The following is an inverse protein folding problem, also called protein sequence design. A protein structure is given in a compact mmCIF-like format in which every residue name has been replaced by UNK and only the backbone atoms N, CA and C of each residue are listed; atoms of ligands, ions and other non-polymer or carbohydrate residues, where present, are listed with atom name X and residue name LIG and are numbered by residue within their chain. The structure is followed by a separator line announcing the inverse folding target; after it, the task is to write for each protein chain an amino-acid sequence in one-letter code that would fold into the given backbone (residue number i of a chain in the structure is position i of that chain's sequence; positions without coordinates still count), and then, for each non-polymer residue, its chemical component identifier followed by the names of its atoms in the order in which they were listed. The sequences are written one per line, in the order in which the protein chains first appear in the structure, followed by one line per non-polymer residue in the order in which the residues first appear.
data_IF_409360961077
#
_entry.id   IF_409360961077
#
_cell.length_a   1.000
_cell.length_b   1.000
_cell.length_c   1.000
_cell.angle_alpha   90.00
_cell.angle_beta   90.00
_cell.angle_gamma   90.00
#
_symmetry.space_group_name_H-M   'P 1'
#
loop_
_entity.id
_entity.type
_entity.pdbx_description
1 polymer ?
#
# COMPACT_ATOMS: atom_id res chain seq x y z
N UNK A 1 11.77 -37.77 17.30
CA UNK A 1 9.65 -37.94 17.38
C UNK A 1 9.54 -36.51 18.05
N UNK A 2 9.30 -35.29 17.05
CA UNK A 2 8.46 -34.23 17.71
C UNK A 2 7.51 -33.92 16.96
N UNK A 3 6.33 -34.51 18.02
CA UNK A 3 5.04 -34.90 17.61
C UNK A 3 4.23 -33.26 17.89
N UNK A 4 3.58 -32.63 17.35
CA UNK A 4 2.68 -31.63 17.55
C UNK A 4 2.72 -30.33 18.47
N UNK A 5 3.31 -29.56 17.66
CA UNK A 5 2.95 -28.24 17.87
C UNK A 5 2.44 -27.67 16.64
N UNK A 6 0.85 -28.03 17.09
CA UNK A 6 -0.34 -27.73 16.16
C UNK A 6 -0.26 -25.77 16.92
N UNK A 7 0.33 -25.11 15.72
CA UNK A 7 -0.27 -24.02 16.13
C UNK A 7 -1.09 -23.51 15.84
N UNK A 8 -2.31 -23.99 16.23
CA UNK A 8 -3.79 -23.91 16.33
C UNK A 8 -4.32 -22.46 16.71
N UNK A 9 -3.16 -21.39 17.09
CA UNK A 9 -3.35 -20.35 17.51
C UNK A 9 -2.69 -19.33 16.76
N UNK A 10 -1.57 -19.65 15.38
CA UNK A 10 -1.57 -18.63 14.86
C UNK A 10 -3.02 -17.71 14.07
N UNK A 11 -3.12 -16.66 14.14
CA UNK A 11 -4.55 -15.90 13.84
C UNK A 11 -4.56 -15.73 12.16
N UNK A 12 -4.97 -17.19 11.66
CA UNK A 12 -5.41 -17.08 10.25
C UNK A 12 -5.83 -16.22 10.04
N UNK A 13 -7.45 -16.21 11.01
CA UNK A 13 -8.59 -14.81 10.75
C UNK A 13 -7.78 -13.67 10.43
N UNK A 14 -6.78 -13.21 11.09
CA UNK A 14 -6.45 -11.79 10.62
C UNK A 14 -5.95 -11.49 9.40
N UNK A 15 -5.23 -12.68 8.77
CA UNK A 15 -4.54 -12.31 7.47
C UNK A 15 -5.85 -12.80 5.91
N UNK A 16 -6.20 -13.41 6.55
CA UNK A 16 -7.62 -14.22 5.58
C UNK A 16 -8.43 -12.91 5.75
N UNK A 17 -8.41 -12.33 6.80
CA UNK A 17 -9.48 -11.10 6.87
C UNK A 17 -9.34 -9.76 6.71
N UNK A 18 -7.96 -9.73 6.48
CA UNK A 18 -7.24 -8.10 5.74
C UNK A 18 -7.22 -8.41 4.52
N UNK A 19 -6.80 -9.85 3.70
CA UNK A 19 -6.82 -10.01 2.61
C UNK A 19 -8.34 -10.17 1.93
N UNK A 20 -9.03 -11.03 2.60
CA UNK A 20 -10.78 -10.92 2.43
C UNK A 20 -11.25 -9.26 2.36
N UNK A 21 -11.20 -8.47 3.35
CA UNK A 21 -11.60 -7.22 3.24
C UNK A 21 -10.70 -6.19 2.30
N UNK A 22 -9.62 -6.79 1.63
CA UNK A 22 -9.04 -5.81 0.85
C UNK A 22 -9.40 -6.34 -0.60
N UNK A 23 -9.41 -7.99 -0.63
CA UNK A 23 -10.21 -8.59 -1.92
C UNK A 23 -11.35 -7.38 -2.13
N UNK A 24 -12.00 -8.01 -1.11
CA UNK A 24 -14.07 -7.35 -0.96
C UNK A 24 -13.89 -5.72 -1.48
N UNK A 25 -12.59 -5.17 -0.87
CA UNK A 25 -12.92 -3.44 -1.42
C UNK A 25 -12.39 -3.83 -2.89
N UNK A 26 -11.26 -4.22 -2.79
CA UNK A 26 -10.65 -4.21 -4.57
C UNK A 26 -11.74 -4.79 -5.43
N UNK A 27 -12.19 -6.08 -5.47
CA UNK A 27 -13.20 -6.72 -6.03
C UNK A 27 -14.77 -5.55 -6.30
N UNK A 28 -15.54 -5.13 -5.13
CA UNK A 28 -16.44 -4.15 -5.05
C UNK A 28 -15.88 -2.55 -5.76
N UNK A 29 -14.78 -2.26 -5.78
CA UNK A 29 -14.15 -1.27 -6.86
C UNK A 29 -13.98 -1.61 -8.22
N UNK A 30 -13.95 -2.48 -8.75
CA UNK A 30 -13.76 -3.23 -9.84
C UNK A 30 -14.89 -3.32 -10.23
N UNK A 31 -16.28 -4.41 -9.65
CA UNK A 31 -16.96 -4.57 -9.86
C UNK A 31 -18.18 -3.27 -10.18
N UNK A 32 -18.31 -2.76 -8.93
CA UNK A 32 -18.56 -0.95 -9.27
C UNK A 32 -18.20 -0.64 -10.87
N UNK A 33 -17.16 -0.06 -11.57
CA UNK A 33 -16.38 -0.11 -12.61
C UNK A 33 -16.99 -0.56 -13.47
N UNK A 34 -17.27 -2.00 -13.48
CA UNK A 34 -17.80 -2.87 -14.71
C UNK A 34 -19.55 -2.95 -14.78
N UNK A 35 -19.93 -2.27 -13.80
CA UNK A 35 -21.32 -2.19 -13.47
C UNK A 35 -21.74 -0.45 -14.14
N UNK A 36 -20.91 0.18 -14.01
CA UNK A 36 -21.07 1.74 -14.43
C UNK A 36 -20.51 1.88 -16.27
N UNK A 37 -19.62 0.96 -16.08
CA UNK A 37 -19.66 1.09 -18.16
C UNK A 37 -20.35 0.69 -19.09
N UNK A 38 -21.65 0.40 -18.57
CA UNK A 38 -22.96 0.01 -19.39
C UNK A 38 -23.86 1.46 -19.64
N UNK A 39 -23.52 2.07 -18.46
CA UNK A 39 -24.44 2.97 -18.53
C UNK A 39 -24.44 5.21 -18.58
N UNK A 40 -22.99 4.84 -18.18
CA UNK A 40 -23.00 6.38 -17.90
C UNK A 40 -21.42 6.94 -18.22
N UNK A 41 -20.57 6.21 -19.31
CA UNK A 41 -19.18 6.26 -19.29
C UNK A 41 -19.14 7.61 -19.87
N UNK A 42 -19.87 8.67 -20.74
CA UNK A 42 -18.79 9.36 -21.44
C UNK A 42 -18.42 10.38 -20.62
N UNK A 43 -18.97 10.72 -19.34
CA UNK A 43 -18.82 12.57 -19.12
C UNK A 43 -17.86 12.28 -18.01
N UNK A 44 -17.88 10.96 -17.26
CA UNK A 44 -16.44 10.83 -16.03
C UNK A 44 -15.24 10.51 -16.88
N UNK A 45 -15.21 9.57 -18.06
CA UNK A 45 -14.14 9.19 -18.78
C UNK A 45 -13.67 10.35 -19.62
N UNK A 46 -14.33 11.57 -19.40
CA UNK A 46 -14.05 12.46 -20.22
C UNK A 46 -13.09 13.28 -19.12
N UNK A 47 -13.93 13.34 -18.20
CA UNK A 47 -12.80 14.02 -16.88
C UNK A 47 -11.88 13.35 -16.53
N UNK A 48 -11.74 12.14 -16.27
CA UNK A 48 -10.59 11.20 -16.10
C UNK A 48 -9.62 11.26 -16.32
N UNK A 49 -9.65 11.68 -18.63
CA UNK A 49 -8.54 11.99 -19.66
C UNK A 49 -8.14 12.97 -19.22
N UNK A 50 -9.11 14.09 -19.14
CA UNK A 50 -8.22 15.49 -18.67
C UNK A 50 -7.21 15.92 -17.73
N UNK A 51 -7.21 14.79 -16.99
CA UNK A 51 -6.21 14.37 -15.85
C UNK A 51 -4.83 13.83 -15.73
N UNK A 52 -5.42 13.27 -17.62
CA UNK A 52 -3.73 12.31 -17.27
C UNK A 52 -3.24 13.02 -18.89
N UNK A 53 -2.33 14.04 -18.87
CA UNK A 53 -1.79 14.87 -20.01
C UNK A 53 -0.51 14.24 -20.41
N UNK A 54 -0.37 13.04 -19.46
CA UNK A 54 0.92 12.33 -19.63
C UNK A 54 0.61 10.88 -20.34
N UNK A 55 -0.38 10.52 -21.03
CA UNK A 55 -1.03 9.25 -21.10
C UNK A 55 0.02 8.62 -22.04
N UNK A 56 0.20 8.78 -22.89
CA UNK A 56 1.58 8.39 -24.09
C UNK A 56 3.31 7.75 -23.18
N UNK A 57 3.31 8.50 -21.69
CA UNK A 57 4.30 8.12 -21.09
C UNK A 57 4.09 7.50 -20.05
N UNK A 58 2.91 7.43 -19.48
CA UNK A 58 2.10 6.24 -18.26
C UNK A 58 2.24 5.50 -19.35
N UNK A 59 0.97 5.40 -20.00
CA UNK A 59 1.13 3.54 -21.32
C UNK A 59 2.23 2.87 -21.20
N UNK A 60 3.71 4.22 -21.73
CA UNK A 60 4.54 3.24 -21.73
C UNK A 60 5.46 2.26 -20.58
N UNK A 61 5.26 3.33 -19.61
CA UNK A 61 5.73 2.98 -18.17
C UNK A 61 4.86 1.95 -17.50
N UNK A 62 3.75 1.96 -17.82
CA UNK A 62 2.60 0.82 -17.48
C UNK A 62 3.22 -0.61 -17.88
N UNK A 63 3.22 -0.30 -19.06
CA UNK A 63 3.50 -1.39 -19.90
C UNK A 63 5.22 -2.18 -19.33
N UNK A 64 6.49 -1.38 -19.20
CA UNK A 64 7.42 -1.62 -18.41
C UNK A 64 6.84 -2.41 -16.74
N UNK A 65 5.85 -1.78 -16.31
CA UNK A 65 5.86 -2.20 -14.82
C UNK A 65 5.43 -3.63 -15.32
N UNK A 66 4.20 -4.01 -15.67
CA UNK A 66 3.53 -5.07 -16.59
C UNK A 66 5.05 -5.90 -16.76
N UNK A 67 5.95 -5.49 -17.58
CA UNK A 67 6.97 -6.84 -18.21
C UNK A 67 7.32 -7.21 -16.56
N UNK A 68 7.93 -6.11 -15.97
CA UNK A 68 8.69 -6.60 -14.94
C UNK A 68 7.95 -7.19 -13.85
N UNK A 69 6.78 -6.69 -13.30
CA UNK A 69 6.16 -8.16 -12.45
C UNK A 69 6.34 -9.06 -12.86
N UNK A 70 5.96 -9.38 -14.22
CA UNK A 70 5.50 -10.83 -14.71
C UNK A 70 7.19 -11.48 -14.53
N UNK A 71 8.14 -10.87 -14.66
CA UNK A 71 9.41 -11.44 -14.50
C UNK A 71 10.32 -11.27 -13.78
N UNK A 72 10.26 -10.76 -12.63
CA UNK A 72 10.67 -10.17 -11.79
C UNK A 72 10.23 -10.34 -10.38
N UNK A 73 8.93 -9.85 -9.93
CA UNK A 73 8.21 -9.66 -9.04
C UNK A 73 7.22 -10.86 -8.85
N UNK A 74 6.38 -11.36 -9.73
CA UNK A 74 5.59 -13.13 -9.75
C UNK A 74 6.69 -14.08 -9.12
N UNK A 75 7.77 -14.02 -9.39
CA UNK A 75 8.51 -15.52 -9.49
C UNK A 75 8.65 -14.99 -7.81
N UNK A 76 9.16 -14.20 -7.33
CA UNK A 76 9.66 -13.63 -6.06
C UNK A 76 8.12 -13.44 -5.26
N UNK A 77 7.24 -13.17 -5.50
CA UNK A 77 6.31 -13.56 -4.82
C UNK A 77 6.13 -15.13 -4.34
N UNK A 78 5.95 -15.47 -5.61
CA UNK A 78 5.68 -17.24 -5.45
C UNK A 78 6.66 -18.28 -4.77
N UNK A 79 7.74 -17.42 -4.77
CA UNK A 79 9.47 -17.87 -3.78
C UNK A 79 8.72 -17.78 -2.55
N UNK A 80 8.71 -16.29 -2.11
CA UNK A 80 7.90 -15.84 -0.86
C UNK A 80 6.56 -16.50 -0.55
N UNK A 81 5.86 -16.69 -1.00
CA UNK A 81 4.74 -17.35 -0.52
C UNK A 81 4.84 -19.13 -0.60
N UNK A 82 5.81 -19.71 -1.21
CA UNK A 82 5.85 -21.13 -1.15
C UNK A 82 6.91 -21.27 -0.03
N UNK A 83 8.02 -20.57 0.41
CA UNK A 83 9.01 -20.72 1.27
C UNK A 83 8.65 -19.79 3.18
N UNK A 84 7.70 -19.01 3.27
CA UNK A 84 7.66 -18.22 4.29
C UNK A 84 6.35 -18.71 4.59
N UNK A 85 6.21 -19.21 5.56
CA UNK A 85 4.45 -19.47 6.42
C UNK A 85 4.12 -17.87 6.48
N UNK A 86 2.67 -18.33 6.66
CA UNK A 86 1.62 -17.14 6.49
C UNK A 86 1.87 -16.22 7.97
N UNK A 87 2.31 -17.07 9.36
CA UNK A 87 2.95 -16.37 10.39
C UNK A 87 3.87 -15.65 10.15
N UNK A 88 4.98 -16.23 9.50
CA UNK A 88 6.12 -14.98 9.68
C UNK A 88 6.22 -13.68 8.51
N UNK A 89 5.52 -13.93 7.49
CA UNK A 89 4.73 -13.19 6.70
C UNK A 89 3.91 -12.41 7.35
N UNK A 90 3.09 -12.49 8.06
CA UNK A 90 2.46 -11.37 8.86
C UNK A 90 3.34 -10.83 9.93
N UNK A 91 4.54 -11.25 10.68
CA UNK A 91 5.05 -10.82 11.55
C UNK A 91 6.14 -9.75 10.27
N UNK A 92 6.64 -9.82 9.88
CA UNK A 92 7.19 -9.33 8.52
C UNK A 92 6.10 -7.78 8.17
N UNK A 93 5.03 -7.97 7.83
CA UNK A 93 4.43 -7.20 7.67
C UNK A 93 4.11 -6.18 8.77
N UNK A 94 3.64 -6.41 10.14
CA UNK A 94 3.26 -5.37 11.04
C UNK A 94 4.80 -5.49 11.75
N UNK A 95 6.40 -5.82 11.37
CA UNK A 95 7.23 -5.13 11.79
C UNK A 95 7.66 -3.53 10.54
N UNK A 96 7.33 -4.18 9.31
CA UNK A 96 7.70 -3.12 8.41
C UNK A 96 6.27 -2.22 8.91
N UNK A 97 5.23 -2.15 8.83
CA UNK A 97 4.13 -1.26 9.07
C UNK A 97 4.91 -0.54 10.44
N UNK A 98 5.33 -1.14 11.68
CA UNK A 98 5.93 -0.42 13.04
C UNK A 98 6.30 0.33 12.77
N UNK A 99 7.68 -0.07 11.49
CA UNK A 99 8.95 0.79 11.01
C UNK A 99 8.66 1.60 10.27
N UNK A 100 7.14 1.94 9.76
CA UNK A 100 6.70 3.36 9.17
C UNK A 100 5.80 3.71 9.93
N UNK A 101 5.35 3.44 11.22
CA UNK A 101 4.53 4.25 12.36
C UNK A 101 4.59 5.56 12.36
N UNK A 102 6.00 6.16 12.54
CA UNK A 102 6.83 7.44 13.69
C UNK A 102 6.40 8.34 11.78
N UNK A 103 6.38 8.14 10.59
CA UNK A 103 6.08 8.98 9.50
C UNK A 103 4.53 9.19 9.76
N UNK A 104 3.23 8.27 9.91
CA UNK A 104 2.02 8.39 10.27
C UNK A 104 2.06 9.21 11.29
N UNK A 105 2.67 9.14 12.79
CA UNK A 105 2.44 10.08 13.86
C UNK A 105 3.07 11.19 13.21
N UNK A 106 4.00 11.43 12.35
CA UNK A 106 4.41 13.00 12.20
C UNK A 106 3.60 13.91 11.03
N UNK A 107 2.83 13.01 10.34
CA UNK A 107 1.69 13.26 9.36
C UNK A 107 0.54 14.10 10.18
N UNK A 108 0.37 13.05 11.02
CA UNK A 108 -0.89 13.71 11.72
C UNK A 108 -0.36 14.61 12.57
N UNK A 109 0.67 14.86 12.85
CA UNK A 109 0.71 15.88 14.01
C UNK A 109 1.10 17.26 12.88
N UNK A 110 1.28 17.30 11.49
CA UNK A 110 1.42 17.95 10.45
C UNK A 110 0.02 18.53 9.89
N UNK A 111 -0.92 17.73 10.32
CA UNK A 111 -2.45 17.66 9.89
C UNK A 111 -3.03 18.70 10.88
N UNK A 112 -2.52 18.80 12.62
CA UNK A 112 -3.39 19.06 13.29
C UNK A 112 -4.41 18.00 14.21
N UNK A 113 -4.64 16.92 13.60
CA UNK A 113 -5.12 15.63 14.09
C UNK A 113 -4.53 15.24 15.21
N UNK A 114 -4.52 15.61 16.16
CA UNK A 114 -4.05 15.24 17.41
C UNK A 114 -4.73 13.90 17.86
N UNK A 115 -5.82 13.50 17.99
CA UNK A 115 -6.60 12.27 17.93
C UNK A 115 -5.96 10.87 16.87
N UNK A 116 -5.91 11.74 15.83
CA UNK A 116 -4.97 10.81 14.69
C UNK A 116 -3.47 10.68 15.18
N UNK A 117 -2.66 11.56 16.01
CA UNK A 117 -1.99 11.08 15.90
C UNK A 117 -1.24 10.35 17.69
N UNK A 118 -2.52 10.49 18.54
CA UNK A 118 -2.42 9.66 19.73
C UNK A 118 -2.56 8.31 19.33
N UNK A 119 -3.81 7.97 18.38
CA UNK A 119 -4.39 6.60 17.89
C UNK A 119 -2.89 5.95 17.19
N UNK A 120 -2.27 6.53 16.45
CA UNK A 120 -0.67 6.21 15.67
C UNK A 120 0.36 5.90 17.03
N UNK A 121 0.74 6.24 17.91
CA UNK A 121 1.45 6.54 19.06
C UNK A 121 0.59 4.80 19.77
N UNK A 122 -0.45 5.11 20.11
CA UNK A 122 -0.81 4.40 21.17
C UNK A 122 -0.98 2.77 20.10
N UNK A 123 -1.45 2.52 18.63
CA UNK A 123 -1.15 1.43 18.12
C UNK A 123 0.54 1.01 18.32
N UNK A 124 1.09 1.91 18.18
CA UNK A 124 2.68 1.57 18.02
C UNK A 124 3.15 1.04 18.58
N UNK A 125 3.01 1.92 20.22
CA UNK A 125 3.14 1.16 21.64
C UNK A 125 2.63 0.46 21.69
N UNK A 126 1.23 -0.18 21.60
CA UNK A 126 1.04 -1.67 22.08
C UNK A 126 1.48 -2.20 21.14
N UNK A 127 1.91 -1.90 19.89
CA UNK A 127 2.40 -3.24 19.22
C UNK A 127 3.96 -3.45 19.31
N UNK A 128 4.53 -2.52 19.87
CA UNK A 128 6.18 -2.86 19.89
C UNK A 128 5.70 -3.31 21.85
N UNK A 129 5.22 -3.15 22.95
CA UNK A 129 5.52 -3.66 24.50
C UNK A 129 4.66 -5.00 24.33
N UNK A 130 3.06 -5.28 23.87
CA UNK A 130 2.18 -6.37 23.78
C UNK A 130 2.13 -7.35 22.86
N UNK A 131 2.59 -6.86 21.38
CA UNK A 131 2.57 -7.36 20.38
C UNK A 131 4.46 -7.75 20.19
N UNK A 132 5.29 -8.14 20.73
CA UNK A 132 6.54 -8.61 20.54
C UNK A 132 6.87 -7.88 19.84
N UNK A 133 7.47 -6.80 19.91
CA UNK A 133 8.03 -6.24 18.68
C UNK A 133 7.42 -5.87 17.22
N UNK A 134 6.51 -6.24 17.09
CA UNK A 134 5.32 -6.45 16.24
C UNK A 134 5.46 -8.08 15.21
N UNK A 135 5.24 -9.10 16.11
CA UNK A 135 5.11 -10.16 15.87
C UNK A 135 3.61 -10.20 15.75
N UNK A 136 3.43 -9.79 16.58
CA UNK A 136 1.55 -9.99 17.19
C UNK A 136 0.95 -8.60 16.87
N UNK A 137 0.18 -8.29 15.66
CA UNK A 137 -0.90 -6.99 16.07
C UNK A 137 -2.15 -7.34 16.79
N UNK A 138 -1.52 -6.42 18.19
CA UNK A 138 -2.54 -6.23 18.92
C UNK A 138 -3.79 -5.27 18.92
N UNK A 139 -3.06 -4.19 18.17
CA UNK A 139 -3.42 -3.14 17.85
C UNK A 139 -4.97 -3.07 17.12
N UNK A 140 -4.79 -4.50 15.96
CA UNK A 140 -6.01 -4.89 15.11
C UNK A 140 -7.11 -5.73 16.05
N UNK A 141 -6.47 -6.47 17.07
CA UNK A 141 -6.89 -7.87 17.57
C UNK A 141 -7.85 -6.40 18.89
N UNK A 142 -7.93 -5.45 19.25
CA UNK A 142 -8.63 -4.75 19.78
C UNK A 142 -9.13 -3.90 19.13
N UNK A 143 -9.15 -3.92 17.97
CA UNK A 143 -9.85 -2.79 17.23
C UNK A 143 -9.60 -1.44 16.65
N UNK A 144 -8.54 -1.20 16.91
CA UNK A 144 -7.71 -0.07 16.35
C UNK A 144 -7.10 -0.23 15.16
N UNK A 145 -8.09 0.17 14.73
CA UNK A 145 -7.45 0.12 13.23
C UNK A 145 -7.34 1.84 12.64
N UNK A 146 -6.15 1.50 12.00
CA UNK A 146 -6.25 3.16 11.53
C UNK A 146 -5.12 3.24 10.21
N UNK A 147 -5.46 3.58 9.43
CA UNK A 147 -4.61 3.85 8.28
C UNK A 147 -3.41 4.60 7.87
N UNK A 148 -2.32 4.10 7.41
CA UNK A 148 -1.27 4.72 7.14
C UNK A 148 -1.39 6.16 6.63
N UNK A 149 -0.84 7.31 7.17
CA UNK A 149 -0.79 8.34 6.80
C UNK A 149 0.25 9.09 6.64
N UNK A 150 0.34 9.28 4.83
CA UNK A 150 2.03 9.72 4.12
C UNK A 150 1.71 11.03 4.03
N UNK A 151 2.70 12.46 3.80
CA UNK A 151 3.08 13.55 3.35
C UNK A 151 1.76 13.63 2.48
N UNK A 152 1.20 12.87 1.16
CA UNK A 152 0.15 13.00 0.23
C UNK A 152 -0.52 12.86 1.10
N UNK A 153 -1.29 12.43 2.28
CA UNK A 153 -2.79 12.89 3.16
C UNK A 153 -2.27 13.89 3.85
N UNK A 154 -1.70 14.51 4.00
CA UNK A 154 -1.19 15.86 4.65
C UNK A 154 -1.69 17.10 3.39
N UNK A 155 -0.60 16.55 2.46
CA UNK A 155 -1.34 17.58 1.37
C UNK A 155 -2.76 18.00 1.29
N UNK A 156 -3.85 16.72 1.14
CA UNK A 156 -4.93 16.55 0.70
C UNK A 156 -5.80 17.00 2.09
N UNK A 157 -5.39 16.95 2.89
CA UNK A 157 -5.94 17.56 4.49
C UNK A 157 -5.56 19.15 3.84
N UNK A 158 -4.52 19.98 3.52
CA UNK A 158 -4.29 21.43 3.41
C UNK A 158 -5.23 21.72 2.05
N UNK A 159 -5.99 20.96 1.52
CA UNK A 159 -6.62 21.38 0.56
C UNK A 159 -5.29 21.45 -1.35
N UNK A 160 -4.66 20.33 -0.78
CA UNK A 160 -3.88 20.73 -2.11
C UNK A 160 -4.62 19.50 -3.09
N UNK A 161 -5.08 19.92 -4.17
CA UNK A 161 -5.08 19.09 -5.51
C UNK A 161 -4.06 18.12 -5.65
N UNK A 162 -5.29 16.96 -5.96
CA UNK A 162 -4.16 15.44 -6.90
C UNK A 162 -3.37 15.96 -7.54
N UNK A 163 -4.11 16.56 -8.19
CA UNK A 163 -2.92 17.21 -9.89
C UNK A 163 -2.85 15.67 -11.06
N UNK A 164 -1.76 15.62 -11.89
CA UNK A 164 -2.12 14.60 -13.02
C UNK A 164 -1.83 13.76 -12.48
N UNK A 165 -2.59 12.29 -13.21
CA UNK A 165 -1.84 10.99 -12.97
C UNK A 165 -0.56 10.70 -13.61
N UNK A 166 -0.09 10.09 -12.42
CA UNK A 166 1.66 10.10 -12.99
C UNK A 166 2.08 8.15 -12.68
N UNK A 167 1.97 7.27 -14.14
CA UNK A 167 2.17 5.82 -13.67
C UNK A 167 4.31 5.93 -13.41
N UNK A 168 4.43 5.49 -12.18
CA UNK A 168 5.87 5.96 -11.37
C UNK A 168 6.41 4.18 -12.17
N UNK A 169 7.59 3.92 -12.85
CA UNK A 169 8.70 2.83 -13.00
C UNK A 169 8.09 2.07 -11.51
N UNK A 170 7.97 0.63 -11.64
CA UNK A 170 8.10 -0.11 -10.46
C UNK A 170 7.16 0.15 -9.37
N UNK A 171 6.75 1.01 -8.85
CA UNK A 171 5.84 1.92 -7.81
C UNK A 171 4.60 1.38 -7.85
N UNK A 172 4.10 1.44 -9.64
CA UNK A 172 2.81 1.44 -10.47
C UNK A 172 1.84 2.58 -10.23
N UNK A 173 0.50 3.22 -10.18
CA UNK A 173 -0.17 4.44 -10.47
C UNK A 173 -0.33 5.28 -9.22
N UNK A 174 0.05 6.49 -9.56
CA UNK A 174 0.19 7.57 -8.38
C UNK A 174 -0.43 8.96 -9.07
N UNK A 175 -0.58 10.05 -8.46
CA UNK A 175 -0.57 11.31 -8.66
C UNK A 175 0.26 12.56 -8.19
N UNK A 176 0.29 14.05 -9.11
CA UNK A 176 1.40 14.54 -8.57
C UNK A 176 1.52 14.76 -6.95
N UNK A 177 0.04 15.18 -6.40
CA UNK A 177 0.37 15.38 -5.15
C UNK A 177 1.02 13.84 -4.42
N UNK A 178 0.74 12.74 -4.68
CA UNK A 178 1.29 11.65 -3.86
C UNK A 178 2.84 11.21 -4.31
N UNK A 179 2.91 11.72 -5.34
CA UNK A 179 4.36 11.38 -5.68
C UNK A 179 5.39 11.98 -5.00
N UNK A 180 4.80 13.63 -4.66
CA UNK A 180 5.67 14.78 -3.89
C UNK A 180 5.63 14.00 -2.68
N UNK A 181 4.59 13.68 -1.89
CA UNK A 181 4.24 13.05 -0.48
C UNK A 181 5.19 12.08 -0.54
N UNK A 182 5.25 11.16 -1.13
CA UNK A 182 6.35 10.07 -1.02
C UNK A 182 7.72 10.65 -1.28
N UNK A 183 8.34 11.81 -1.70
CA UNK A 183 9.19 12.20 -1.56
C UNK A 183 9.94 13.21 -0.58
N UNK A 184 8.69 14.00 -0.06
CA UNK A 184 8.39 14.22 1.50
C UNK A 184 9.15 13.37 2.03
N UNK A 185 8.51 12.19 2.67
CA UNK A 185 8.51 11.11 3.39
C UNK A 185 9.76 10.86 3.25
N UNK A 186 10.16 10.17 2.00
CA UNK A 186 11.23 9.70 2.23
C UNK A 186 12.59 10.43 2.79
N UNK A 187 12.76 12.30 2.44
CA UNK A 187 13.28 12.90 3.00
C UNK A 187 12.96 12.87 4.84
N UNK A 188 11.55 12.81 5.41
CA UNK A 188 11.67 12.62 6.80
C UNK A 188 12.10 11.35 7.26
N UNK A 189 12.26 10.79 6.19
CA UNK A 189 12.34 9.25 6.90
C UNK A 189 14.28 9.36 7.17
N UNK A 190 14.90 10.02 5.78
CA UNK A 190 16.32 10.27 6.03
C UNK A 190 16.62 11.35 7.21
N UNK A 191 16.19 11.98 7.26
CA UNK A 191 16.48 13.55 8.58
C UNK A 191 15.97 12.59 10.24
N UNK A 192 14.80 12.10 10.42
CA UNK A 192 14.48 11.66 11.80
C UNK A 192 15.33 10.28 12.12
N UNK A 193 15.53 9.71 11.26
CA UNK A 193 16.39 8.31 11.49
C UNK A 193 17.87 7.95 11.06
N UNK A 194 18.73 8.52 10.82
CA UNK A 194 20.30 8.78 10.85
C UNK A 194 20.99 10.35 9.87
N UNK A 195 20.74 11.38 11.36
CA UNK A 195 21.26 12.64 10.81
C UNK A 195 22.34 12.35 10.99
N UNK A 196 23.60 11.32 11.53
CA UNK A 196 24.68 10.95 11.18
C UNK A 196 25.52 10.29 10.93
N UNK A 197 24.64 9.04 10.57
CA UNK A 197 25.18 7.44 10.57
C UNK A 197 24.44 6.95 9.14
N UNK A 198 24.81 7.44 8.37
CA UNK A 198 24.30 6.72 7.00
C UNK A 198 23.77 5.05 6.67
N UNK A 199 24.19 3.93 7.82
CA UNK A 199 24.24 3.08 7.79
C UNK A 199 22.85 2.30 8.21
N UNK A 200 21.69 3.12 8.27
CA UNK A 200 20.29 3.24 8.26
C UNK A 200 19.63 3.20 6.81
N UNK A 201 20.42 3.74 5.90
CA UNK A 201 19.92 3.36 4.22
C UNK A 201 20.23 2.60 3.67
N UNK A 202 21.38 2.33 4.39
CA UNK A 202 21.52 0.20 3.35
C UNK A 202 20.13 -0.19 3.86
N UNK A 203 19.46 -0.16 4.95
CA UNK A 203 18.03 -0.97 5.03
C UNK A 203 17.42 -0.73 4.06
N UNK A 204 17.05 0.40 3.73
CA UNK A 204 15.85 1.22 3.44
C UNK A 204 15.62 0.44 2.13
N UNK A 205 16.24 -0.13 1.19
CA UNK A 205 16.02 -0.75 0.25
C UNK A 205 15.26 -2.46 0.14
N UNK A 206 15.74 -2.76 1.17
CA UNK A 206 15.29 -4.18 1.98
C UNK A 206 13.25 -3.92 2.62
N UNK A 207 13.63 -2.53 3.39
CA UNK A 207 12.01 -2.22 4.20
C UNK A 207 11.31 -2.28 2.81
N UNK A 208 11.70 -0.87 1.77
CA UNK A 208 10.53 -0.86 0.59
C UNK A 208 10.43 -2.19 -0.25
N UNK A 209 11.23 -3.29 -0.45
CA UNK A 209 11.22 -4.27 -1.18
C UNK A 209 10.37 -5.22 -0.09
N UNK A 210 10.59 -5.70 1.17
CA UNK A 210 9.47 -6.21 2.01
C UNK A 210 8.00 -5.47 1.64
N UNK A 211 7.54 -4.29 1.68
CA UNK A 211 6.74 -3.84 1.86
C UNK A 211 5.78 -3.47 0.28
N UNK A 212 6.67 -3.38 -0.47
CA UNK A 212 6.18 -3.73 -2.00
C UNK A 212 5.83 -4.95 -2.59
N UNK A 213 6.45 -6.76 -1.86
CA UNK A 213 6.03 -7.63 -1.60
C UNK A 213 4.90 -8.11 -1.21
N UNK A 214 4.53 -7.36 0.28
CA UNK A 214 3.46 -7.65 1.06
C UNK A 214 2.32 -7.04 0.39
N UNK A 215 2.57 -5.83 -0.34
CA UNK A 215 1.45 -4.88 -0.99
C UNK A 215 1.05 -5.20 -2.50
N UNK A 216 2.04 -6.06 -3.10
CA UNK A 216 1.49 -6.02 -4.40
C UNK A 216 0.94 -8.28 -3.92
N UNK A 217 1.73 -8.91 -2.74
CA UNK A 217 0.77 -9.88 -3.03
C UNK A 217 -0.87 -9.81 -2.50
N UNK A 218 -1.21 -8.78 -1.74
CA UNK A 218 -2.24 -7.95 -1.14
C UNK A 218 -3.14 -7.90 -2.42
N UNK A 219 -2.79 -7.28 -3.60
CA UNK A 219 -3.53 -7.16 -5.02
C UNK A 219 -3.88 -8.08 -6.00
N UNK A 220 -2.44 -9.51 -5.75
CA UNK A 220 -2.62 -10.15 -6.53
C UNK A 220 -3.88 -10.54 -7.50
N UNK A 221 -5.10 -10.65 -7.11
CA UNK A 221 -5.89 -11.41 -8.01
C UNK A 221 -6.72 -9.42 -8.96
N UNK A 222 -6.66 -8.90 -8.05
CA UNK A 222 -7.00 -7.05 -8.89
C UNK A 222 -6.38 -7.38 -10.07
N UNK A 223 -5.31 -7.17 -9.77
CA UNK A 223 -4.09 -7.32 -10.59
C UNK A 223 -4.60 -7.50 -12.09
N UNK A 224 -4.32 -9.24 -11.71
CA UNK A 224 -4.73 -10.35 -12.76
C UNK A 224 -5.44 -9.86 -13.65
N UNK A 225 -6.85 -9.98 -12.48
CA UNK A 225 -8.42 -9.06 -13.82
C UNK A 225 -7.97 -8.06 -14.38
N UNK A 226 -7.20 -6.88 -13.58
CA UNK A 226 -7.24 -5.96 -15.22
C UNK A 226 -6.51 -6.33 -16.28
N UNK A 227 -5.35 -7.15 -16.12
CA UNK A 227 -4.35 -7.71 -17.12
C UNK A 227 -5.42 -8.23 -18.27
N UNK A 228 -7.08 -8.76 -18.10
CA UNK A 228 -7.80 -8.95 -18.44
C UNK A 228 -8.21 -8.34 -19.24
N UNK A 229 -8.53 -7.46 -19.09
CA UNK A 229 -9.19 -6.82 -19.93
C UNK A 229 -8.45 -5.64 -21.29
N UNK A 230 -9.58 -5.55 -22.26
CA UNK A 230 -9.33 -4.61 -23.45
C UNK A 230 -8.09 -4.04 -23.39
N UNK A 231 -8.34 -2.68 -22.37
CA UNK A 231 -7.13 -1.80 -22.41
C UNK A 231 -6.92 -1.48 -20.68
N UNK A 232 -5.89 -2.41 -19.94
CA UNK A 232 -5.38 -2.46 -18.72
C UNK A 232 -4.98 -1.24 -17.90
N UNK A 233 -4.46 -0.22 -19.09
CA UNK A 233 -4.67 0.82 -18.86
C UNK A 233 -5.33 1.73 -18.43
N UNK A 234 -6.42 1.96 -18.77
CA UNK A 234 -7.79 2.45 -19.07
C UNK A 234 -8.33 2.34 -17.45
N UNK A 235 -8.21 1.03 -17.45
CA UNK A 235 -9.45 0.41 -16.41
C UNK A 235 -7.90 0.65 -14.63
N UNK A 236 -6.86 0.62 -14.78
CA UNK A 236 -6.01 0.70 -13.58
C UNK A 236 -6.19 2.33 -13.39
N UNK A 237 -6.08 3.13 -14.27
CA UNK A 237 -6.76 4.55 -14.18
C UNK A 237 -7.65 5.10 -13.47
N UNK A 238 -8.80 4.09 -13.67
CA UNK A 238 -10.32 4.92 -13.20
C UNK A 238 -9.87 3.69 -11.68
N UNK A 239 -9.55 2.86 -11.80
CA UNK A 239 -9.46 2.30 -10.45
C UNK A 239 -8.80 2.72 -9.27
N UNK A 240 -7.29 3.55 -9.83
CA UNK A 240 -7.05 4.24 -8.93
C UNK A 240 -7.94 6.02 -8.61
N UNK A 241 -8.29 6.52 -9.44
CA UNK A 241 -8.91 7.30 -9.26
C UNK A 241 -10.44 7.28 -8.53
N UNK A 242 -11.27 6.19 -8.55
CA UNK A 242 -12.20 5.45 -7.84
C UNK A 242 -11.91 5.75 -6.34
N UNK A 243 -10.26 5.14 -5.86
CA UNK A 243 -10.22 3.95 -4.75
C UNK A 243 -9.85 5.63 -3.84
N UNK A 244 -9.43 7.02 -4.64
CA UNK A 244 -8.74 8.09 -3.96
C UNK A 244 -9.86 9.22 -4.29
N UNK A 245 -11.24 8.97 -4.73
CA UNK A 245 -12.11 9.67 -4.01
C UNK A 245 -12.48 9.60 -2.61
#
# INVERSE_FOLDING_TARGET
MCSGCACDRCPQNTIARIEQNFETKSINALDSVKEETDIVADEEDDKIEQLDPFEDINRKIFVFNMFFDKIFIRPIVGFYDFFIPSCVQSFITNAVDLSFSYLSIVNSLLQLEFEKAIMHTTRSALNLTFGMCGVVDVSDKIGLRIEFDGFGKTMKHWGVPQGCFLMIPIIGPSCTRESLGMSVDAAIDIFVLDPKHMKWLKYKPIKFGLDYINRRNAYSGAIEEIEEFFDPYAIMRKFYYEKNK
#
